data_IF_582620238595
#
_entry.id   IF_582620238595
#
_cell.length_a   1.000
_cell.length_b   1.000
_cell.length_c   1.000
_cell.angle_alpha   90.00
_cell.angle_beta   90.00
_cell.angle_gamma   90.00
#
_symmetry.space_group_name_H-M   'P 1'
#
loop_
_entity.id
_entity.type
_entity.pdbx_description
1 polymer ?
#
# COMPACT_ATOMS: atom_id res chain seq x y z
N UNK A 1 -6.31 -18.14 -11.99
CA UNK A 1 -6.84 -16.80 -12.92
C UNK A 1 -8.49 -16.77 -12.96
N UNK A 2 -8.86 -16.14 -12.07
CA UNK A 2 -10.06 -15.75 -11.56
C UNK A 2 -10.62 -14.88 -13.00
N UNK A 3 -11.79 -15.48 -13.78
CA UNK A 3 -12.33 -14.79 -14.86
C UNK A 3 -12.86 -13.24 -14.79
N UNK A 4 -11.98 -12.47 -15.38
CA UNK A 4 -13.02 -11.23 -15.42
C UNK A 4 -14.44 -10.93 -15.85
N UNK A 5 -14.60 -12.02 -17.05
CA UNK A 5 -16.20 -12.06 -16.60
C UNK A 5 -17.01 -12.29 -15.87
N UNK A 6 -16.23 -12.78 -14.55
CA UNK A 6 -17.02 -12.98 -13.38
C UNK A 6 -17.41 -11.27 -12.69
N UNK A 7 -16.25 -11.27 -12.70
CA UNK A 7 -16.43 -9.65 -11.98
C UNK A 7 -16.75 -8.30 -12.50
N UNK A 8 -16.86 -8.59 -14.05
CA UNK A 8 -17.26 -7.57 -14.50
C UNK A 8 -19.33 -8.17 -14.22
N UNK A 9 -19.36 -9.35 -14.31
CA UNK A 9 -20.87 -9.38 -13.92
C UNK A 9 -21.43 -9.24 -12.20
N UNK A 10 -20.64 -9.38 -11.53
CA UNK A 10 -20.53 -8.47 -10.31
C UNK A 10 -20.90 -7.23 -10.40
N UNK A 11 -20.37 -6.83 -10.86
CA UNK A 11 -19.90 -5.06 -11.29
C UNK A 11 -21.33 -4.66 -11.38
N UNK A 12 -22.04 -5.29 -12.66
CA UNK A 12 -23.23 -4.79 -13.32
C UNK A 12 -24.13 -5.30 -12.10
N UNK A 13 -24.16 -6.16 -11.63
CA UNK A 13 -25.44 -6.69 -10.49
C UNK A 13 -25.84 -5.67 -9.79
N UNK A 14 -24.31 -5.30 -8.89
CA UNK A 14 -24.08 -4.19 -7.88
C UNK A 14 -24.55 -2.78 -8.13
N UNK A 15 -24.07 -2.58 -9.62
CA UNK A 15 -24.49 -1.01 -10.09
C UNK A 15 -25.88 -0.89 -9.94
N UNK A 16 -26.77 -2.14 -11.15
CA UNK A 16 -27.86 -2.28 -11.05
C UNK A 16 -29.01 -1.58 -9.76
N UNK A 17 -28.68 -3.06 -8.76
CA UNK A 17 -29.13 -2.92 -7.39
C UNK A 17 -29.19 -1.37 -6.31
N UNK A 18 -27.46 -1.09 -6.76
CA UNK A 18 -27.28 0.38 -6.47
C UNK A 18 -28.38 1.66 -6.81
N UNK A 19 -28.38 1.60 -8.52
CA UNK A 19 -29.62 2.48 -8.67
C UNK A 19 -30.44 2.36 -8.82
N UNK A 20 -31.21 1.11 -8.43
CA UNK A 20 -32.83 0.87 -8.00
C UNK A 20 -32.57 1.18 -6.66
N UNK A 21 -31.89 1.03 -5.72
CA UNK A 21 -31.96 1.27 -3.70
C UNK A 21 -32.11 2.77 -4.00
N UNK A 22 -31.61 3.55 -4.91
CA UNK A 22 -31.48 5.58 -4.72
C UNK A 22 -32.62 6.25 -5.13
N UNK A 23 -33.92 6.00 -4.80
CA UNK A 23 -34.95 7.00 -5.48
C UNK A 23 -34.55 8.13 -5.77
N UNK A 24 -34.05 9.07 -4.64
CA UNK A 24 -33.83 10.43 -4.88
C UNK A 24 -32.81 11.19 -4.76
N UNK A 25 -31.38 10.66 -5.83
CA UNK A 25 -30.44 11.31 -5.47
C UNK A 25 -29.98 11.79 -6.71
N UNK A 26 -28.78 13.42 -6.37
CA UNK A 26 -28.64 13.98 -7.93
C UNK A 26 -27.66 13.01 -8.39
N UNK A 27 -27.47 13.19 -9.72
CA UNK A 27 -26.84 12.45 -10.93
C UNK A 27 -25.57 12.55 -10.38
N UNK A 28 -24.75 13.30 -9.69
CA UNK A 28 -23.40 13.38 -9.44
C UNK A 28 -22.97 12.36 -8.05
N UNK A 29 -24.53 12.03 -7.51
CA UNK A 29 -24.15 10.98 -5.73
C UNK A 29 -24.03 9.58 -6.65
N UNK A 30 -24.81 9.40 -7.80
CA UNK A 30 -24.91 7.75 -8.72
C UNK A 30 -23.91 7.86 -8.91
N UNK A 31 -23.36 8.67 -9.76
CA UNK A 31 -21.90 8.38 -10.90
C UNK A 31 -20.91 8.51 -9.49
N UNK A 32 -20.89 9.24 -8.91
CA UNK A 32 -19.87 8.66 -7.56
C UNK A 32 -19.51 7.23 -7.16
N UNK A 33 -20.71 7.61 -6.38
CA UNK A 33 -20.79 5.66 -5.66
C UNK A 33 -20.71 4.40 -6.86
N UNK A 34 -21.53 4.71 -8.14
CA UNK A 34 -20.80 3.51 -9.10
C UNK A 34 -19.38 3.53 -9.23
N UNK A 35 -18.62 4.83 -9.44
CA UNK A 35 -17.15 4.60 -9.49
C UNK A 35 -16.56 3.81 -8.13
N UNK A 36 -16.78 4.22 -6.90
CA UNK A 36 -16.58 3.38 -5.74
C UNK A 36 -16.31 2.09 -6.09
N UNK A 37 -17.98 1.65 -6.45
CA UNK A 37 -18.03 0.13 -6.48
C UNK A 37 -17.35 -0.14 -7.33
N UNK A 38 -16.91 0.25 -8.88
CA UNK A 38 -15.91 -0.11 -9.48
C UNK A 38 -14.29 -0.52 -8.92
N UNK A 39 -13.89 0.53 -8.03
CA UNK A 39 -12.42 0.63 -7.64
C UNK A 39 -12.72 -0.49 -6.55
N UNK A 40 -13.86 -0.85 -5.85
CA UNK A 40 -13.82 -1.99 -4.77
C UNK A 40 -13.70 -3.50 -5.91
N UNK A 41 -14.31 -3.34 -7.14
CA UNK A 41 -14.13 -4.77 -8.03
C UNK A 41 -13.23 -4.88 -8.51
N UNK A 42 -12.40 -3.79 -8.73
CA UNK A 42 -11.58 -4.00 -9.56
C UNK A 42 -10.14 -4.21 -8.44
N UNK A 43 -10.64 -3.76 -6.84
CA UNK A 43 -9.65 -4.16 -5.50
C UNK A 43 -9.53 -6.09 -5.75
N UNK A 44 -10.68 -6.02 -5.65
CA UNK A 44 -11.04 -7.87 -5.59
C UNK A 44 -10.86 -8.60 -6.86
N UNK A 45 -10.66 -8.21 -7.72
CA UNK A 45 -10.13 -8.89 -8.95
C UNK A 45 -8.30 -8.07 -9.30
N UNK A 46 -7.70 -7.68 -8.89
CA UNK A 46 -6.24 -7.78 -9.08
C UNK A 46 -5.74 -7.54 -7.66
N UNK A 47 -5.83 -6.85 -6.94
CA UNK A 47 -5.17 -6.34 -5.58
C UNK A 47 -5.30 -7.46 -4.75
N UNK A 48 -6.56 -7.69 -4.16
CA UNK A 48 -7.01 -9.05 -3.48
C UNK A 48 -6.52 -10.14 -3.53
N UNK A 49 -6.65 -11.46 -4.80
CA UNK A 49 -5.52 -12.39 -5.58
C UNK A 49 -3.94 -12.21 -5.05
N UNK A 50 -3.87 -10.85 -5.19
CA UNK A 50 -2.13 -10.39 -5.09
C UNK A 50 -2.15 -10.58 -3.51
N UNK A 51 -2.58 -9.91 -2.65
CA UNK A 51 -2.63 -10.10 -1.23
C UNK A 51 -2.44 -11.54 -0.74
N UNK A 52 -3.32 -12.14 -0.57
CA UNK A 52 -3.67 -13.47 -0.61
C UNK A 52 -2.35 -14.66 -0.60
N UNK A 53 -1.62 -14.53 -2.42
CA UNK A 53 -0.54 -14.95 -2.34
C UNK A 53 0.60 -14.55 -1.86
N UNK A 54 0.93 -13.43 -1.94
CA UNK A 54 2.20 -13.31 -1.18
C UNK A 54 1.84 -12.95 0.56
N UNK A 55 0.67 -13.02 1.06
CA UNK A 55 0.30 -13.64 2.35
C UNK A 55 0.66 -14.73 2.57
N UNK A 56 -0.04 -15.86 1.57
CA UNK A 56 0.51 -17.41 1.75
C UNK A 56 2.18 -17.46 1.79
N UNK A 57 2.61 -16.93 0.83
CA UNK A 57 4.23 -17.02 0.61
C UNK A 57 4.90 -16.57 1.52
N UNK A 58 4.75 -15.39 2.05
CA UNK A 58 5.22 -14.91 3.19
C UNK A 58 5.32 -15.98 4.02
N UNK A 59 3.88 -16.26 4.67
CA UNK A 59 3.96 -17.59 5.57
C UNK A 59 4.54 -18.75 5.90
N UNK A 60 4.20 -19.40 4.74
CA UNK A 60 4.76 -20.68 4.13
C UNK A 60 6.49 -20.15 4.18
N UNK A 61 6.87 -19.03 3.67
CA UNK A 61 8.42 -18.92 3.90
C UNK A 61 8.85 -18.61 5.03
N UNK A 62 8.27 -18.09 6.25
CA UNK A 62 8.69 -17.95 7.49
C UNK A 62 8.90 -19.57 8.16
N UNK A 63 7.99 -20.06 8.20
CA UNK A 63 7.73 -21.50 8.37
C UNK A 63 8.74 -22.32 7.72
N UNK A 64 8.51 -22.20 6.97
CA UNK A 64 10.32 -23.17 6.05
C UNK A 64 11.19 -22.89 6.28
N UNK A 65 12.07 -20.91 6.62
CA UNK A 65 13.08 -20.88 6.91
C UNK A 65 13.18 -21.07 8.77
N UNK A 66 12.30 -21.56 9.26
CA UNK A 66 12.09 -21.43 10.94
C UNK A 66 12.45 -23.10 11.11
N UNK A 67 11.71 -24.07 10.07
CA UNK A 67 12.72 -25.68 10.13
C UNK A 67 13.69 -25.91 9.69
N UNK A 68 14.31 -25.01 8.06
CA UNK A 68 15.58 -25.07 7.92
C UNK A 68 16.80 -24.51 8.34
N UNK A 69 16.43 -23.77 8.90
CA UNK A 69 17.70 -22.61 9.47
C UNK A 69 17.42 -22.01 10.70
N UNK A 70 17.37 -21.85 12.13
CA UNK A 70 16.74 -21.07 12.66
C UNK A 70 17.74 -19.71 13.06
N UNK A 71 18.92 -19.86 12.96
CA UNK A 71 19.96 -18.63 12.45
C UNK A 71 19.42 -17.94 11.94
N UNK A 72 19.12 -18.47 10.70
CA UNK A 72 18.59 -17.38 9.20
C UNK A 72 17.15 -16.93 9.54
N UNK A 73 16.14 -17.38 10.10
CA UNK A 73 15.33 -16.88 10.86
C UNK A 73 15.10 -15.92 11.58
N UNK A 74 15.92 -15.91 12.29
CA UNK A 74 16.19 -15.29 13.46
C UNK A 74 16.74 -13.76 12.84
N UNK A 75 17.61 -14.15 11.42
CA UNK A 75 18.10 -12.94 10.66
C UNK A 75 17.44 -11.84 10.38
N UNK A 76 16.34 -12.91 9.37
CA UNK A 76 14.97 -12.24 9.19
C UNK A 76 14.43 -11.46 9.88
N UNK A 77 13.88 -12.08 11.01
CA UNK A 77 12.83 -11.06 11.95
C UNK A 77 13.62 -10.25 12.40
N UNK A 78 14.79 -9.82 12.83
CA UNK A 78 15.65 -8.58 13.08
C UNK A 78 15.77 -7.57 12.29
N UNK A 79 15.63 -8.25 11.01
CA UNK A 79 15.65 -7.29 9.79
C UNK A 79 14.40 -6.84 9.72
N UNK A 80 12.99 -7.40 9.43
CA UNK A 80 11.84 -7.08 9.66
C UNK A 80 12.00 -5.89 10.68
N UNK A 81 12.02 -6.41 11.77
CA UNK A 81 11.87 -5.41 12.65
C UNK A 81 12.55 -4.31 13.10
N UNK A 82 14.44 -4.18 12.35
CA UNK A 82 14.55 -2.98 11.76
C UNK A 82 14.14 -2.49 10.91
N UNK A 83 13.36 -2.99 9.62
CA UNK A 83 12.68 -2.37 8.89
C UNK A 83 11.28 -1.56 9.49
N UNK A 84 10.92 -2.27 10.01
CA UNK A 84 9.67 -1.71 11.28
C UNK A 84 9.83 -0.23 11.59
N UNK A 85 10.87 -0.37 12.58
CA UNK A 85 11.63 1.03 13.32
C UNK A 85 11.98 1.92 12.41
N UNK A 86 12.75 1.65 11.23
CA UNK A 86 13.00 3.14 10.44
C UNK A 86 11.86 3.46 9.65
N UNK A 87 10.81 2.91 9.16
CA UNK A 87 9.81 3.27 9.20
C UNK A 87 8.78 4.04 9.83
N UNK A 88 8.87 3.67 11.16
CA UNK A 88 8.28 4.25 12.60
C UNK A 88 8.90 5.85 12.56
N UNK A 89 10.47 5.37 12.60
CA UNK A 89 11.33 7.38 13.06
C UNK A 89 10.99 7.71 11.51
N UNK A 90 11.05 7.35 10.27
CA UNK A 90 10.84 8.39 9.26
C UNK A 90 9.21 8.64 9.02
N UNK A 91 8.68 8.17 9.90
CA UNK A 91 7.04 7.93 9.27
C UNK A 91 6.33 9.71 9.83
N UNK A 92 6.85 10.12 10.73
CA UNK A 92 6.36 11.41 11.41
C UNK A 92 7.14 12.49 10.37
N UNK A 93 8.15 12.42 10.08
CA UNK A 93 9.12 13.44 8.75
C UNK A 93 8.45 13.06 7.32
N UNK A 94 8.21 11.84 7.15
CA UNK A 94 7.41 11.88 5.90
C UNK A 94 5.95 12.36 5.90
N UNK A 95 5.00 12.26 6.91
CA UNK A 95 3.81 13.29 7.23
C UNK A 95 3.86 14.21 7.05
N UNK A 96 5.00 14.93 7.78
CA UNK A 96 5.28 16.47 8.33
C UNK A 96 5.55 17.15 6.34
N UNK A 97 6.04 16.42 5.42
CA UNK A 97 6.58 16.88 3.97
C UNK A 97 5.61 16.82 3.17
N UNK A 98 4.89 15.61 3.56
CA UNK A 98 3.59 15.31 2.67
C UNK A 98 2.45 16.89 3.11
N UNK A 99 2.26 16.70 4.04
CA UNK A 99 1.41 18.18 4.80
C UNK A 99 1.98 19.10 4.05
N UNK A 100 3.34 19.56 3.93
CA UNK A 100 4.04 20.91 3.31
C UNK A 100 3.91 20.85 1.22
N UNK A 101 4.30 19.72 1.29
CA UNK A 101 3.77 19.55 -0.18
C UNK A 101 2.19 19.57 -1.14
N UNK A 102 1.46 19.11 0.62
CA UNK A 102 -0.22 19.60 -0.17
C UNK A 102 -0.29 21.11 0.08
N UNK A 103 -0.11 21.40 1.20
CA UNK A 103 -0.49 22.96 1.47
C UNK A 103 0.03 23.82 0.45
N UNK A 104 1.53 23.60 -0.28
CA UNK A 104 1.49 24.26 -1.74
C UNK A 104 1.15 24.16 -2.71
N UNK A 105 0.50 22.75 -3.19
CA UNK A 105 -0.40 22.54 -3.88
C UNK A 105 -1.91 23.09 -3.68
N UNK A 106 -2.49 23.31 -2.66
CA UNK A 106 -3.78 23.78 -2.40
C UNK A 106 -3.41 25.95 -2.71
N UNK A 107 -2.43 26.29 -2.93
CA UNK A 107 -2.02 27.65 -3.04
C UNK A 107 -1.26 28.13 -4.18
N UNK A 108 -1.45 26.64 -4.91
CA UNK A 108 -1.46 26.77 -6.59
C UNK A 108 -1.83 27.45 -7.38
N UNK A 109 -3.59 27.84 -7.27
CA UNK A 109 -4.41 28.26 -7.87
C UNK A 109 -4.48 30.07 -7.49
N UNK A 110 -4.23 30.32 -6.59
CA UNK A 110 -3.37 31.50 -6.09
C UNK A 110 -1.84 31.93 -7.12
N UNK A 111 -1.11 31.27 -6.80
CA UNK A 111 -0.28 31.95 -7.47
C UNK A 111 -0.05 31.67 -9.21
N UNK A 112 -0.91 31.00 -9.43
CA UNK A 112 -1.06 31.16 -10.94
C UNK A 112 -2.03 32.51 -11.70
N UNK A 113 -2.96 32.64 -10.32
CA UNK A 113 -4.20 33.72 -10.67
C UNK A 113 -3.75 35.25 -10.54
N UNK A 114 -2.43 35.09 -9.95
CA UNK A 114 -1.74 36.37 -9.27
C UNK A 114 -1.20 37.29 -10.73
N UNK A 115 -0.87 36.24 -11.83
CA UNK A 115 -0.02 36.50 -12.90
C UNK A 115 1.16 36.97 -12.38
N UNK A 116 1.39 37.29 -11.84
CA UNK A 116 3.14 37.20 -10.94
C UNK A 116 4.00 36.26 -11.23
N UNK A 117 5.44 36.58 -12.32
CA UNK A 117 6.05 35.44 -12.43
C UNK A 117 7.26 35.67 -11.50
N UNK A 118 7.27 36.27 -10.78
CA UNK A 118 7.86 36.69 -9.56
C UNK A 118 7.22 35.68 -8.37
N UNK A 119 6.03 35.74 -7.98
CA UNK A 119 5.45 35.08 -6.99
C UNK A 119 5.35 33.57 -7.46
N UNK A 120 4.83 33.10 -8.74
CA UNK A 120 4.97 31.99 -9.19
C UNK A 120 6.33 31.51 -9.24
N UNK A 121 7.18 32.25 -9.43
CA UNK A 121 8.61 31.30 -9.40
C UNK A 121 9.07 30.85 -7.70
N UNK A 122 8.45 32.09 -7.01
CA UNK A 122 8.64 31.27 -5.48
C UNK A 122 7.75 30.13 -5.12
N UNK A 123 6.79 30.24 -5.78
CA UNK A 123 5.77 28.71 -5.02
C UNK A 123 5.96 27.88 -6.04
N UNK A 124 6.84 27.46 -7.34
CA UNK A 124 7.22 26.67 -7.67
C UNK A 124 8.53 25.93 -6.82
N UNK A 125 9.24 26.92 -6.34
CA UNK A 125 10.79 27.00 -5.93
C UNK A 125 10.05 25.72 -4.47
N UNK A 126 9.72 26.66 -3.96
CA UNK A 126 8.52 26.05 -2.16
C UNK A 126 8.44 24.79 -2.49
N UNK A 127 7.21 24.18 -3.83
CA UNK A 127 7.07 23.07 -4.11
C UNK A 127 8.18 21.87 -4.23
N UNK A 128 8.85 22.40 -5.24
CA UNK A 128 10.00 21.69 -5.36
C UNK A 128 11.06 21.05 -4.16
N UNK A 129 11.30 22.46 -3.28
CA UNK A 129 11.97 22.04 -2.13
C UNK A 129 11.23 21.57 -1.51
N UNK A 130 10.06 21.08 -1.00
CA UNK A 130 9.50 20.24 -0.81
C UNK A 130 9.69 18.59 -1.15
N UNK A 131 9.34 18.38 -2.13
CA UNK A 131 9.45 17.38 -2.79
C UNK A 131 11.10 16.75 -2.78
N UNK A 132 11.60 17.34 -2.86
CA UNK A 132 13.49 16.71 -3.14
C UNK A 132 13.28 16.28 -1.31
N UNK A 133 12.89 17.05 0.01
CA UNK A 133 12.98 16.97 1.15
C UNK A 133 12.21 15.41 0.81
N UNK A 134 11.25 15.49 0.82
CA UNK A 134 10.49 13.77 0.80
C UNK A 134 11.19 12.77 -0.29
N UNK A 135 11.56 13.05 -1.17
CA UNK A 135 12.68 12.25 -2.12
C UNK A 135 13.87 11.68 -1.45
N UNK A 136 14.47 12.50 -0.57
CA UNK A 136 15.83 12.39 -0.06
C UNK A 136 15.61 11.76 0.99
N UNK A 137 14.46 11.82 1.72
CA UNK A 137 14.46 10.98 2.93
C UNK A 137 13.79 9.49 2.86
N UNK A 138 12.73 9.37 1.42
CA UNK A 138 12.23 7.57 0.93
C UNK A 138 13.61 7.68 0.75
N UNK A 139 14.33 8.12 -0.65
CA UNK A 139 15.31 7.53 -0.76
C UNK A 139 16.88 7.06 -0.15
N UNK A 140 16.48 7.79 0.89
CA UNK A 140 17.93 7.44 2.36
C UNK A 140 16.98 5.75 3.04
N UNK A 141 16.14 6.14 3.56
CA UNK A 141 14.84 5.04 4.09
C UNK A 141 15.08 3.65 3.04
N UNK A 142 15.02 3.58 1.46
CA UNK A 142 15.07 2.83 0.72
C UNK A 142 16.49 2.00 0.49
N UNK A 143 17.55 3.14 0.93
CA UNK A 143 19.27 2.59 0.79
C UNK A 143 18.99 1.70 2.14
N UNK A 144 18.90 2.41 3.28
CA UNK A 144 19.17 1.66 4.57
C UNK A 144 18.58 0.41 4.13
N UNK A 145 17.11 -0.07 3.97
CA UNK A 145 16.45 -1.22 3.79
C UNK A 145 17.42 -2.20 2.83
N UNK A 146 17.83 -1.64 1.86
CA UNK A 146 18.54 -2.53 0.72
C UNK A 146 20.06 -3.18 1.60
N UNK A 147 20.64 -2.22 2.20
CA UNK A 147 21.49 -2.62 3.17
C UNK A 147 21.69 -3.39 4.28
N UNK A 148 20.44 -3.74 4.96
CA UNK A 148 20.15 -4.54 5.44
C UNK A 148 19.67 -6.06 5.01
N UNK A 149 18.93 -5.59 3.68
CA UNK A 149 18.73 -6.73 3.01
C UNK A 149 19.67 -7.99 2.57
N UNK A 150 20.56 -6.71 1.49
CA UNK A 150 21.77 -7.38 1.60
C UNK A 150 22.85 -8.07 2.27
N UNK A 151 22.85 -7.35 4.06
CA UNK A 151 23.52 -7.77 5.02
C UNK A 151 22.74 -9.18 5.30
N UNK A 152 20.89 -9.40 5.30
CA UNK A 152 20.91 -10.80 5.39
C UNK A 152 21.09 -11.70 4.53
N UNK A 153 21.00 -11.25 3.46
CA UNK A 153 21.67 -12.45 2.21
C UNK A 153 22.95 -12.96 2.62
N UNK A 154 24.26 -12.42 2.49
CA UNK A 154 25.71 -12.60 3.09
C UNK A 154 25.41 -13.70 4.96
N UNK A 155 24.44 -12.80 5.36
CA UNK A 155 24.47 -13.64 6.91
C UNK A 155 24.10 -15.01 6.50
N UNK A 156 22.77 -15.23 5.55
CA UNK A 156 22.28 -16.25 5.29
C UNK A 156 23.09 -17.39 4.36
N UNK A 157 23.65 -17.19 3.13
CA UNK A 157 24.74 -18.02 3.11
C UNK A 157 25.52 -17.89 3.73
N UNK A 158 26.72 -17.46 4.58
CA UNK A 158 27.36 -17.74 5.83
C UNK A 158 27.12 -18.77 6.77
N UNK A 159 26.03 -18.27 7.36
CA UNK A 159 25.54 -19.36 8.27
C UNK A 159 25.28 -20.80 7.66
N UNK A 160 24.42 -20.71 6.31
CA UNK A 160 23.66 -21.81 5.95
C UNK A 160 25.14 -22.66 5.42
N UNK A 161 26.28 -22.14 4.64
CA UNK A 161 27.21 -22.95 4.01
C UNK A 161 28.10 -23.68 5.57
N UNK A 162 28.30 -23.06 6.50
CA UNK A 162 29.14 -23.48 8.04
C UNK A 162 28.11 -24.30 8.31
N UNK A 163 26.34 -24.72 8.53
CA UNK A 163 26.03 -25.37 9.37
C UNK A 163 25.12 -26.77 8.69
N UNK A 164 25.45 -26.71 7.16
CA UNK A 164 24.86 -27.23 6.21
C UNK A 164 25.69 -27.95 4.97
N UNK A 165 25.69 -29.50 4.83
CA UNK A 165 27.16 -29.99 4.29
C UNK A 165 26.07 -30.14 2.76
N UNK A 166 24.81 -30.39 2.89
CA UNK A 166 24.08 -30.49 1.83
C UNK A 166 24.12 -28.90 0.72
N UNK A 167 24.34 -28.72 -0.78
CA UNK A 167 24.43 -27.26 -0.94
C UNK A 167 23.26 -27.23 -1.62
N UNK A 168 21.71 -28.47 -1.67
CA UNK A 168 20.67 -27.93 -2.30
C UNK A 168 19.75 -27.51 -0.90
N UNK A 169 20.01 -27.81 -0.03
CA UNK A 169 19.19 -27.13 1.39
C UNK A 169 20.00 -25.82 1.81
N UNK A 170 21.22 -25.31 1.15
CA UNK A 170 21.96 -24.13 1.13
C UNK A 170 21.23 -23.29 0.22
N UNK A 171 21.47 -24.04 -1.21
CA UNK A 171 20.30 -22.85 -2.14
C UNK A 171 18.72 -22.96 -1.89
N UNK A 172 17.80 -23.52 -0.96
CA UNK A 172 16.87 -23.31 -0.70
C UNK A 172 16.80 -22.48 0.29
N UNK A 173 17.42 -22.27 1.31
CA UNK A 173 17.33 -21.10 2.04
C UNK A 173 17.97 -20.29 1.49
N UNK A 174 19.05 -19.74 0.78
CA UNK A 174 18.98 -18.35 -0.28
C UNK A 174 17.61 -17.91 -0.89
N UNK A 175 17.28 -19.18 -1.94
CA UNK A 175 16.08 -18.89 -2.55
C UNK A 175 14.81 -18.89 -1.71
N UNK A 176 14.61 -18.76 -0.25
CA UNK A 176 13.71 -18.54 0.78
C UNK A 176 13.85 -17.38 1.50
N UNK A 177 15.01 -16.85 1.46
CA UNK A 177 15.52 -15.34 1.73
C UNK A 177 15.07 -13.87 0.88
N UNK A 178 15.15 -14.66 -0.34
CA UNK A 178 15.01 -13.94 -1.36
C UNK A 178 13.67 -13.91 -1.48
N UNK A 179 12.54 -15.03 -1.48
CA UNK A 179 11.24 -14.79 -1.18
C UNK A 179 10.78 -13.69 -0.28
N UNK A 180 11.38 -13.92 1.43
CA UNK A 180 11.31 -13.32 2.74
C UNK A 180 11.20 -11.79 2.03
N UNK A 181 12.42 -11.38 1.62
CA UNK A 181 12.41 -9.91 1.11
C UNK A 181 12.12 -9.29 -0.01
N UNK A 182 11.69 -9.98 -0.41
CA UNK A 182 10.36 -9.32 -1.93
C UNK A 182 9.27 -9.54 -0.94
N UNK A 183 9.11 -9.80 -0.09
CA UNK A 183 7.55 -10.20 0.69
C UNK A 183 7.63 -8.98 1.51
N UNK A 184 8.51 -8.80 1.83
CA UNK A 184 8.79 -7.67 3.55
C UNK A 184 8.76 -6.40 2.63
N UNK A 185 9.47 -5.99 1.11
CA UNK A 185 9.45 -4.85 0.44
C UNK A 185 8.05 -4.16 -0.50
N UNK A 186 7.21 -5.12 -0.64
CA UNK A 186 5.91 -5.41 -0.73
C UNK A 186 4.93 -5.26 0.22
N UNK A 187 5.21 -5.70 0.83
CA UNK A 187 3.94 -5.08 2.68
C UNK A 187 3.43 -3.73 2.47
N UNK A 188 4.62 -2.74 2.16
CA UNK A 188 3.73 -1.14 2.07
C UNK A 188 2.97 -0.61 1.43
N UNK A 189 2.88 -1.24 -0.10
CA UNK A 189 2.24 -1.61 -0.86
C UNK A 189 0.76 -2.22 -0.58
N UNK A 190 0.81 -3.42 -0.09
CA UNK A 190 -0.60 -4.19 0.27
C UNK A 190 -1.19 -3.07 1.67
N UNK A 191 -0.38 -2.91 2.55
CA UNK A 191 -1.01 -1.93 3.48
C UNK A 191 -1.81 -0.66 2.94
N UNK A 192 -1.37 -0.29 2.22
CA UNK A 192 -1.99 1.14 1.27
C UNK A 192 -2.76 0.83 0.38
N UNK A 193 -2.99 -0.58 -0.42
CA UNK A 193 -3.90 -1.37 -0.77
C UNK A 193 -5.14 -1.55 -0.08
N UNK A 194 -4.77 -2.09 1.33
CA UNK A 194 -5.98 -2.24 2.28
C UNK A 194 -6.80 -0.96 2.96
N UNK A 195 -5.80 -0.25 3.34
CA UNK A 195 -6.02 1.06 3.56
C UNK A 195 -7.13 1.96 3.11
N UNK A 196 -7.04 1.86 1.54
CA UNK A 196 -8.20 2.63 0.50
C UNK A 196 -9.06 1.68 0.81
N UNK A 197 -9.38 0.73 0.51
CA UNK A 197 -10.63 -0.23 0.61
C UNK A 197 -11.13 -0.04 1.66
N UNK A 198 -10.60 0.09 2.68
CA UNK A 198 -11.27 0.30 3.96
C UNK A 198 -12.00 1.61 4.20
N UNK A 199 -11.30 2.43 3.47
CA UNK A 199 -12.01 4.63 3.48
C UNK A 199 -12.97 3.92 2.11
N UNK A 200 -13.51 3.41 1.21
CA UNK A 200 -14.00 3.44 0.29
C UNK A 200 -15.22 2.28 0.49
N UNK A 201 -15.20 1.15 1.49
CA UNK A 201 -15.89 0.42 2.11
C UNK A 201 -16.41 1.28 3.23
N UNK A 202 -16.33 2.23 4.07
CA UNK A 202 -16.29 2.85 4.91
C UNK A 202 -17.35 4.02 4.38
N UNK A 203 -16.88 5.05 3.20
CA UNK A 203 -17.89 5.56 2.56
C UNK A 203 -18.89 5.12 2.17
N UNK A 204 -19.21 4.07 1.20
CA UNK A 204 -19.98 3.36 0.42
C UNK A 204 -21.13 3.00 1.72
N UNK A 205 -20.62 2.36 3.05
CA UNK A 205 -21.66 2.38 3.91
C UNK A 205 -22.57 3.25 4.51
N UNK A 206 -21.51 4.36 4.96
CA UNK A 206 -22.21 5.42 5.93
C UNK A 206 -23.09 6.39 4.79
N UNK A 207 -22.99 6.66 3.45
CA UNK A 207 -24.09 7.20 2.51
C UNK A 207 -25.29 6.26 2.19
N UNK A 208 -25.25 4.90 2.81
CA UNK A 208 -25.91 3.98 2.99
C UNK A 208 -26.82 4.40 4.08
N UNK A 209 -26.52 4.19 5.08
CA UNK A 209 -27.01 4.18 6.72
C UNK A 209 -27.86 6.06 6.63
N UNK A 210 -27.18 7.01 5.82
CA UNK A 210 -28.04 8.32 6.02
C UNK A 210 -29.22 8.11 4.99
N UNK A 211 -28.83 7.20 4.11
CA UNK A 211 -30.55 7.21 3.28
C UNK A 211 -31.19 6.41 4.49
N UNK A 212 -31.33 5.25 5.11
CA UNK A 212 -31.54 4.84 5.74
C UNK A 212 -32.44 5.49 7.07
N UNK A 213 -31.87 6.76 7.31
CA UNK A 213 -32.38 8.13 8.38
C UNK A 213 -33.30 8.86 7.80
N UNK A 214 -32.81 8.94 6.29
CA UNK A 214 -33.83 9.80 6.20
C UNK A 214 -35.32 9.47 5.26
N UNK A 215 -35.44 8.40 4.99
CA UNK A 215 -36.46 7.37 4.91
C UNK A 215 -37.30 7.04 6.01
N UNK A 216 -36.55 6.95 7.18
CA UNK A 216 -37.72 6.62 8.12
C UNK A 216 -38.14 8.49 9.64
N UNK A 217 -37.55 9.52 8.67
CA UNK A 217 -37.76 10.41 9.05
C UNK A 217 -38.83 11.10 8.63
N UNK A 218 -40.29 10.48 7.79
CA UNK A 218 -41.33 10.79 7.65
C UNK A 218 -42.30 10.23 8.05
N UNK A 219 -43.41 11.44 8.46
CA UNK A 219 -44.19 11.01 9.56
C UNK A 219 -45.29 9.93 9.09
#
# INVERSE_FOLDING_TARGET
IVDSRAYAGIYVRLGEEMVASTAERSTSTRTARLGMLREIVEFFEHSLPQLITSAIGLAGTVVILSTLNVPVFLGCLAVAVATGILYALTGKLTTRYNEGLNDEHERQVDAVDSGDPVRLGEHLRAMTRWNIRLSDLEAGTFGINWVLMMGLLVFAVGISAERTVEYGAVFAIVMYVFQFVESLMALPFYYQQWLRLREISGRLARVGTEAGVEAGATP
#
